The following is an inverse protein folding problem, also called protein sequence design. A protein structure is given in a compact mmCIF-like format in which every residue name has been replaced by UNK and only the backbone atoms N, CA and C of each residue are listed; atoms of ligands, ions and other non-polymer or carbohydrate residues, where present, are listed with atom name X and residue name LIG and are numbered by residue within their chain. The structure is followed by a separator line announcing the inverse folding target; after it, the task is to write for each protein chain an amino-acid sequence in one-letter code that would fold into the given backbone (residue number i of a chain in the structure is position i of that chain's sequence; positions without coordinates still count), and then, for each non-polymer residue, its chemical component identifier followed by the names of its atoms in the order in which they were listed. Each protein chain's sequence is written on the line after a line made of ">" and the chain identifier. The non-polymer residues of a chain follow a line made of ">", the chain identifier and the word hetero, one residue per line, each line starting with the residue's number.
data_IF_518601521946
#
_entry.id   IF_518601521946
#
_cell.length_a   1.000
_cell.length_b   1.000
_cell.length_c   1.000
_cell.angle_alpha   90.00
_cell.angle_beta   90.00
_cell.angle_gamma   90.00
#
_symmetry.space_group_name_H-M   'P 1'
#
loop_
_entity.id
_entity.type
_entity.pdbx_description
1 polymer ?
#
# COMPACT_ATOMS: atom_id res chain seq x y z
N UNK A 1 2.26 -6.55 25.45
CA UNK A 1 0.41 -6.30 25.02
C UNK A 1 1.00 -5.15 24.03
N UNK A 2 1.39 -3.90 24.56
CA UNK A 2 1.75 -2.61 24.04
C UNK A 2 2.61 -2.61 23.11
N UNK A 3 4.10 -3.30 23.33
CA UNK A 3 4.58 -3.40 22.63
C UNK A 3 4.37 -4.13 21.40
N UNK A 4 3.39 -5.03 21.12
CA UNK A 4 2.86 -5.73 19.90
C UNK A 4 2.12 -4.56 19.34
N UNK A 5 1.17 -4.01 19.93
CA UNK A 5 0.23 -2.83 19.24
C UNK A 5 0.91 -1.86 18.33
N UNK A 6 2.23 -0.97 18.74
CA UNK A 6 2.92 -0.35 18.48
C UNK A 6 3.59 -0.81 17.34
N UNK A 7 4.37 -1.91 17.04
CA UNK A 7 4.75 -2.46 16.63
C UNK A 7 3.64 -2.73 14.82
N UNK A 8 2.53 -3.19 15.52
CA UNK A 8 1.36 -3.04 14.37
C UNK A 8 1.03 -1.53 13.72
N UNK A 9 0.98 -0.79 14.36
CA UNK A 9 0.66 0.36 13.82
C UNK A 9 1.77 0.68 13.61
N UNK A 10 2.82 0.91 13.83
CA UNK A 10 4.13 1.37 12.76
C UNK A 10 4.14 0.77 11.52
N UNK A 11 3.81 -1.01 11.16
CA UNK A 11 3.84 -1.80 10.65
C UNK A 11 2.74 -1.22 9.29
N UNK A 12 2.00 -0.81 10.08
CA UNK A 12 0.27 -0.44 9.09
C UNK A 12 0.86 1.13 8.53
N UNK A 13 1.36 1.61 9.37
CA UNK A 13 1.24 3.25 8.64
C UNK A 13 2.78 3.32 7.70
N UNK A 14 4.00 1.93 8.02
CA UNK A 14 5.26 2.21 6.55
C UNK A 14 4.13 1.54 5.22
N UNK A 15 2.96 0.54 5.35
CA UNK A 15 2.54 -0.25 4.54
C UNK A 15 1.78 1.02 3.39
N UNK A 16 1.07 2.04 4.77
CA UNK A 16 0.09 2.94 3.94
C UNK A 16 1.22 4.46 3.40
N UNK A 17 2.46 4.59 3.64
CA UNK A 17 3.47 5.12 3.33
C UNK A 17 3.91 4.90 1.68
N UNK A 18 4.00 3.62 1.95
CA UNK A 18 4.82 2.84 0.94
C UNK A 18 3.45 2.43 -0.16
N UNK A 19 2.26 2.30 -0.20
CA UNK A 19 1.06 1.99 -1.02
C UNK A 19 1.18 3.73 -1.43
N UNK A 20 1.16 4.56 -1.05
CA UNK A 20 0.90 5.98 -1.27
C UNK A 20 1.96 5.86 -2.57
N UNK A 21 3.14 6.06 -2.17
CA UNK A 21 4.60 6.19 -3.05
C UNK A 21 4.57 5.28 -4.09
N UNK A 22 4.04 4.04 -4.16
CA UNK A 22 3.89 3.34 -5.51
C UNK A 22 3.02 3.75 -6.27
N UNK A 23 1.39 4.13 -5.78
CA UNK A 23 0.16 4.58 -6.41
C UNK A 23 0.89 5.53 -7.10
N UNK A 24 1.80 6.76 -6.18
CA UNK A 24 1.73 8.52 -6.97
C UNK A 24 3.12 7.97 -8.00
N UNK A 25 4.15 7.17 -8.32
CA UNK A 25 4.79 6.65 -9.18
C UNK A 25 4.13 6.32 -10.52
N UNK A 26 2.69 5.34 -10.25
CA UNK A 26 2.25 4.93 -11.64
C UNK A 26 1.13 6.02 -11.44
N UNK A 27 1.25 6.82 -10.65
CA UNK A 27 -0.03 7.73 -11.15
C UNK A 27 0.09 8.89 -12.27
N UNK A 28 1.62 9.24 -11.53
CA UNK A 28 2.23 10.39 -12.55
C UNK A 28 2.45 9.86 -14.51
N UNK A 29 2.89 8.89 -14.53
CA UNK A 29 3.13 8.42 -15.87
C UNK A 29 1.74 7.86 -16.90
N UNK A 30 1.07 7.71 -15.92
CA UNK A 30 -0.30 7.93 -16.09
C UNK A 30 -0.73 9.11 -16.72
N UNK A 31 -0.69 10.17 -16.15
CA UNK A 31 -1.58 11.86 -16.27
C UNK A 31 -0.03 12.00 -17.32
N UNK A 32 0.95 11.71 -18.06
CA UNK A 32 2.22 12.44 -18.78
C UNK A 32 1.03 11.29 -20.30
N UNK A 33 0.90 10.15 -20.14
CA UNK A 33 0.89 8.85 -21.17
C UNK A 33 -0.71 9.13 -21.86
N UNK A 34 -1.56 9.40 -20.67
CA UNK A 34 -2.69 9.16 -20.73
C UNK A 34 -3.56 10.32 -21.31
N UNK A 35 -3.20 11.45 -20.01
CA UNK A 35 -3.62 12.85 -20.22
C UNK A 35 -3.01 13.57 -20.53
N UNK A 36 -1.68 13.44 -21.79
CA UNK A 36 -1.50 14.77 -21.89
C UNK A 36 -0.44 15.69 -21.44
N UNK A 37 -0.11 15.31 -19.96
CA UNK A 37 0.14 16.66 -18.94
C UNK A 37 1.70 16.32 -18.95
N UNK A 38 2.15 17.41 -18.39
CA UNK A 38 3.98 17.90 -18.70
C UNK A 38 4.80 16.92 -18.37
N UNK A 39 6.16 17.04 -18.83
CA UNK A 39 6.85 16.11 -18.94
C UNK A 39 7.49 16.24 -17.27
N UNK A 40 7.45 17.13 -16.74
CA UNK A 40 8.33 17.72 -15.50
C UNK A 40 7.87 16.72 -14.80
N UNK A 41 6.82 16.20 -15.07
CA UNK A 41 6.25 14.82 -13.73
C UNK A 41 7.01 13.58 -13.86
N UNK A 42 7.63 13.52 -14.95
CA UNK A 42 8.88 12.21 -14.38
C UNK A 42 9.79 12.29 -13.31
N UNK A 43 9.56 13.66 -12.81
CA UNK A 43 10.94 14.09 -11.51
C UNK A 43 10.39 13.55 -10.21
N UNK A 44 9.16 13.90 -9.81
CA UNK A 44 8.03 13.56 -8.67
C UNK A 44 7.92 11.76 -9.10
N UNK A 45 7.75 11.25 -10.44
CA UNK A 45 7.51 9.80 -10.70
C UNK A 45 9.02 9.19 -9.90
N UNK A 46 10.43 9.36 -10.25
CA UNK A 46 11.12 8.80 -10.06
C UNK A 46 11.44 8.92 -8.51
N UNK A 47 11.56 9.97 -8.00
CA UNK A 47 10.84 10.55 -6.57
C UNK A 47 10.36 9.03 -5.80
N UNK A 48 9.11 9.50 -6.13
CA UNK A 48 8.13 8.74 -5.33
C UNK A 48 8.56 6.91 -5.13
N UNK A 49 9.09 6.68 -6.29
CA UNK A 49 9.78 5.37 -6.65
C UNK A 49 10.52 4.95 -5.87
N UNK A 50 11.91 6.01 -5.84
CA UNK A 50 12.35 6.03 -5.02
C UNK A 50 12.20 5.84 -3.46
N UNK A 51 11.39 6.60 -3.20
CA UNK A 51 11.24 6.70 -1.80
C UNK A 51 10.39 5.30 -1.39
N UNK A 52 9.37 4.37 -2.52
CA UNK A 52 8.60 3.26 -2.25
C UNK A 52 9.62 2.46 -1.60
N UNK A 53 10.88 2.32 -3.18
CA UNK A 53 11.37 1.18 -3.06
C UNK A 53 12.43 1.17 -1.38
N UNK A 54 12.58 2.28 -0.96
CA UNK A 54 13.46 2.82 0.78
C UNK A 54 12.61 2.03 1.33
N UNK A 55 11.43 2.93 1.77
CA UNK A 55 10.17 2.43 3.02
C UNK A 55 10.01 0.95 2.80
N UNK A 56 9.91 0.42 2.08
CA UNK A 56 9.57 -1.10 1.85
C UNK A 56 10.73 -1.87 2.45
N UNK A 57 12.16 -1.12 2.30
CA UNK A 57 13.33 -1.92 2.62
C UNK A 57 13.10 -1.67 4.74
N UNK A 58 12.27 -0.71 5.26
CA UNK A 58 12.72 -0.56 6.74
C UNK A 58 11.70 -1.98 7.61
N UNK A 59 10.87 -2.33 6.47
CA UNK A 59 9.76 -3.70 7.30
C UNK A 59 10.95 -4.56 7.90
N UNK A 60 10.62 -4.88 9.22
CA UNK A 60 11.88 -5.93 9.95
C UNK A 60 11.24 -7.28 9.59
N UNK A 61 10.38 -7.57 8.60
CA UNK A 61 9.26 -9.09 8.77
C UNK A 61 10.29 -9.68 7.39
N UNK A 62 10.13 -10.81 7.39
CA UNK A 62 10.61 -11.30 5.70
C UNK A 62 9.76 -11.23 4.74
N UNK A 63 11.21 -11.16 3.77
CA UNK A 63 9.89 -10.29 2.48
C UNK A 63 8.79 -10.81 2.27
N UNK A 64 8.96 -11.79 1.95
CA UNK A 64 7.62 -12.51 1.69
C UNK A 64 6.38 -12.19 2.25
N UNK A 65 6.41 -12.37 3.61
CA UNK A 65 5.69 -11.86 4.62
C UNK A 65 4.97 -10.10 4.11
N UNK A 66 6.34 -9.40 3.93
CA UNK A 66 6.04 -7.92 4.01
C UNK A 66 5.52 -7.82 2.82
N UNK A 67 5.69 -8.67 1.28
CA UNK A 67 4.58 -8.49 0.38
C UNK A 67 3.51 -8.75 0.15
N UNK A 68 3.28 -9.66 0.78
CA UNK A 68 2.04 -10.26 1.15
C UNK A 68 1.08 -9.41 1.79
N UNK A 69 1.61 -9.07 3.18
CA UNK A 69 0.64 -8.32 3.96
C UNK A 69 0.54 -6.93 3.54
N UNK A 70 1.78 -6.34 2.79
CA UNK A 70 1.44 -5.05 2.04
C UNK A 70 0.14 -4.75 0.94
N UNK A 71 0.22 -6.41 0.27
CA UNK A 71 -0.82 -6.14 -1.04
C UNK A 71 -2.17 -5.75 -0.38
N UNK A 72 -2.45 -6.59 0.65
CA UNK A 72 -3.80 -5.83 1.29
C UNK A 72 -4.33 -4.87 1.70
N UNK A 73 -3.08 -4.14 2.42
CA UNK A 73 -2.87 -2.57 2.68
C UNK A 73 -2.45 -1.92 1.32
N UNK A 74 -2.01 -2.25 0.31
CA UNK A 74 -1.97 -1.61 -1.00
C UNK A 74 -3.47 -1.17 -1.87
N UNK A 75 -4.36 -2.55 -1.82
CA UNK A 75 -5.64 -2.51 -2.13
C UNK A 75 -6.68 -1.65 -1.46
N UNK A 76 -6.88 -1.50 0.13
CA UNK A 76 -6.87 -1.10 0.57
C UNK A 76 -6.93 0.79 0.24
N UNK A 77 -5.76 0.96 -0.06
CA UNK A 77 -4.91 2.45 0.09
C UNK A 77 -5.64 2.86 -1.96
N UNK A 78 -5.23 1.50 -2.64
CA UNK A 78 -6.39 1.80 -3.60
C UNK A 78 -7.57 2.22 -3.95
N UNK A 79 -8.46 1.75 -2.87
CA UNK A 79 -9.70 2.05 -2.78
C UNK A 79 -9.92 3.38 -2.55
N UNK A 80 -9.36 3.68 -1.70
CA UNK A 80 -9.36 5.45 -1.37
C UNK A 80 -9.52 6.32 -1.95
N UNK A 81 -8.13 5.59 -2.53
CA UNK A 81 -7.68 6.39 -3.86
C UNK A 81 -8.64 6.44 -5.27
N UNK A 82 -9.39 5.76 -5.60
CA UNK A 82 -10.72 5.13 -6.35
C UNK A 82 -11.82 6.51 -5.61
N UNK A 83 -11.65 6.50 -4.45
CA UNK A 83 -12.99 7.22 -4.34
C UNK A 83 -12.98 8.56 -3.78
N UNK A 84 -11.86 8.83 -3.61
CA UNK A 84 -11.06 10.75 -3.37
C UNK A 84 -10.22 11.17 -4.16
N UNK A 85 -9.29 10.33 -5.38
CA UNK A 85 -8.77 11.23 -6.30
C UNK A 85 -9.47 10.78 -7.79
N UNK A 86 -9.80 9.69 -7.70
CA UNK A 86 -10.61 9.37 -9.28
C UNK A 86 -12.28 10.02 -9.06
N UNK A 87 -12.56 9.93 -8.13
CA UNK A 87 -14.28 10.52 -7.44
C UNK A 87 -15.11 9.48 -8.00
N UNK A 88 -14.76 8.19 -7.79
CA UNK A 88 -15.55 6.99 -8.15
C UNK A 88 -16.24 6.54 -7.11
N UNK A 89 -17.85 6.51 -6.98
CA UNK A 89 -18.24 5.33 -5.89
C UNK A 89 -17.85 4.36 -5.59
N UNK A 90 -17.62 3.81 -4.78
CA UNK A 90 -17.38 2.33 -4.60
C UNK A 90 -18.39 1.86 -4.54
N UNK A 91 -18.54 0.92 -5.04
CA UNK A 91 -19.63 -0.47 -5.28
C UNK A 91 -19.77 -1.42 -3.89
N UNK A 92 -20.65 -1.69 -3.86
CA UNK A 92 -20.58 -3.14 -3.10
C UNK A 92 -19.39 -4.30 -2.99
N UNK A 93 -19.21 -4.51 -4.06
CA UNK A 93 -18.27 -5.35 -4.77
C UNK A 93 -16.63 -4.88 -4.45
N UNK A 94 -16.39 -3.86 -4.64
CA UNK A 94 -15.60 -2.80 -3.77
C UNK A 94 -15.10 -3.29 -2.50
N UNK A 95 -16.12 -2.80 -1.69
CA UNK A 95 -16.12 -2.75 -0.58
C UNK A 95 -16.46 -4.26 0.44
N UNK A 96 -16.51 -5.63 -0.22
CA UNK A 96 -16.62 -6.72 0.30
C UNK A 96 -15.20 -7.49 -0.30
N UNK A 97 -15.10 -7.20 -1.20
CA UNK A 97 -13.63 -7.07 -2.01
C UNK A 97 -12.35 -6.87 -0.83
N UNK A 98 -12.30 -5.80 -0.99
CA UNK A 98 -11.56 -4.79 -0.25
C UNK A 98 -11.96 -5.40 1.69
N UNK A 99 -12.96 -5.79 1.96
CA UNK A 99 -13.01 -6.14 3.40
C UNK A 99 -12.29 -7.53 3.65
N UNK A 100 -12.37 -8.35 2.10
CA UNK A 100 -11.86 -10.01 2.53
C UNK A 100 -10.41 -9.71 2.18
N UNK A 101 -9.51 -9.25 1.49
CA UNK A 101 -8.22 -9.11 1.42
C UNK A 101 -7.96 -8.13 2.66
N UNK A 102 -8.34 -7.15 3.39
CA UNK A 102 -7.91 -6.50 4.11
C UNK A 102 -7.78 -7.79 5.50
N UNK A 103 -9.10 -8.46 5.92
CA UNK A 103 -8.74 -9.81 6.73
C UNK A 103 -7.95 -10.57 6.34
N UNK A 104 -7.27 -10.83 5.40
CA UNK A 104 -6.67 -11.88 5.47
C UNK A 104 -5.32 -11.22 5.04
N UNK A 105 -5.07 -9.89 5.15
CA UNK A 105 -3.67 -9.19 5.55
C UNK A 105 -3.42 -9.33 7.06
N UNK A 106 -4.37 -9.15 7.72
CA UNK A 106 -4.47 -9.15 9.14
C UNK A 106 -3.94 -10.67 9.50
N UNK A 107 -4.58 -10.97 9.01
CA UNK A 107 -3.98 -13.06 9.28
C UNK A 107 -2.57 -12.79 9.30
N UNK A 108 -2.21 -11.99 8.33
CA UNK A 108 -0.57 -12.36 8.07
C UNK A 108 0.10 -11.73 8.93
N UNK A 109 -0.12 -10.51 9.10
CA UNK A 109 0.60 -9.46 9.91
C UNK A 109 0.51 -10.09 11.15
N UNK A 110 -0.69 -10.45 11.96
CA UNK A 110 -0.22 -11.22 13.07
C UNK A 110 -0.72 -12.60 13.58
N UNK A 111 0.05 -13.20 12.83
CA UNK A 111 0.46 -14.82 12.86
C UNK A 111 1.06 -14.84 13.97
N UNK A 112 0.99 -15.72 15.12
CA UNK A 112 1.91 -16.32 16.33
C UNK A 112 3.42 -16.50 15.44
N UNK A 113 4.59 -15.90 15.97
CA UNK A 113 5.63 -16.24 15.19
C UNK A 113 6.61 -17.32 15.49
N UNK A 114 6.05 -17.56 16.89
CA UNK A 114 6.84 -19.24 17.32
C UNK A 114 5.65 -20.44 16.56
N UNK A 115 4.53 -20.42 16.19
CA UNK A 115 4.06 -21.52 15.39
C UNK A 115 3.81 -21.62 14.03
N UNK A 116 4.60 -20.82 12.77
CA UNK A 116 4.67 -21.03 11.85
C UNK A 116 6.18 -20.78 11.86
N UNK A 117 6.88 -21.79 10.67
CA UNK A 117 7.92 -22.06 10.26
C UNK A 117 8.14 -22.79 9.01
#
# INVERSE_FOLDING_TARGET
>A
MEFQFTKLITTFCLFLVTAVMEILGCYFPYLILNQGSSHWLWIPTALALAAFVWVLTLHPAASGRIYAAYGGIYIFTALMWLRFVDQISLSRWDLLGGAVVIFGALIIIMQPQGLIR
#
